data_IF_634912274608
#
_entry.id   IF_634912274608
#
_cell.length_a   1.000
_cell.length_b   1.000
_cell.length_c   1.000
_cell.angle_alpha   90.00
_cell.angle_beta   90.00
_cell.angle_gamma   90.00
#
_symmetry.space_group_name_H-M   'P 1'
#
loop_
_entity.id
_entity.type
_entity.pdbx_description
1 polymer ?
#
# COMPACT_ATOMS: atom_id res chain seq x y z
N UNK A 1 -18.88 -12.25 -2.17
CA UNK A 1 -18.60 -11.81 -2.93
C UNK A 1 -16.43 -11.64 -3.10
N UNK A 2 -16.44 -12.33 -3.82
CA UNK A 2 -15.13 -12.88 -3.96
C UNK A 2 -14.47 -11.24 -4.38
N UNK A 3 -13.27 -10.70 -3.46
CA UNK A 3 -12.66 -9.11 -3.65
C UNK A 3 -11.88 -9.33 -5.21
N UNK A 4 -11.92 -8.61 -6.08
CA UNK A 4 -11.34 -8.70 -7.43
C UNK A 4 -9.93 -7.82 -6.84
N UNK A 5 -8.96 -8.14 -7.12
CA UNK A 5 -6.97 -7.73 -6.45
C UNK A 5 -7.26 -6.43 -7.44
N UNK A 6 -7.89 -5.73 -8.26
CA UNK A 6 -7.94 -4.72 -9.49
C UNK A 6 -8.46 -3.56 -8.80
N UNK A 7 -9.27 -4.01 -7.93
CA UNK A 7 -10.11 -3.10 -7.50
C UNK A 7 -9.55 -2.43 -6.17
N UNK A 8 -8.59 -3.53 -5.14
CA UNK A 8 -7.94 -3.01 -3.97
C UNK A 8 -6.87 -1.78 -4.36
N UNK A 9 -7.05 -0.54 -3.65
CA UNK A 9 -6.51 0.59 -3.68
C UNK A 9 -4.99 0.16 -2.76
N UNK A 10 -5.10 -0.10 -1.23
CA UNK A 10 -4.16 -0.69 -0.81
C UNK A 10 -5.00 -1.66 0.39
N UNK A 11 -4.03 -1.82 1.47
CA UNK A 11 -4.38 -2.89 2.23
C UNK A 11 -3.53 -2.53 3.56
N UNK A 12 -3.67 -2.20 4.59
CA UNK A 12 -3.00 -1.96 5.98
C UNK A 12 -3.64 -2.34 7.31
N UNK A 13 -2.99 -2.88 8.28
CA UNK A 13 -3.28 -2.85 9.41
C UNK A 13 -3.36 -2.24 10.31
N UNK A 14 -4.58 -2.20 11.34
CA UNK A 14 -5.50 -1.07 11.99
C UNK A 14 -5.67 -1.84 13.42
N UNK A 15 -5.16 -1.68 14.41
CA UNK A 15 -5.47 -2.11 15.81
C UNK A 15 -5.63 -3.75 15.72
N UNK A 16 -4.22 -4.67 14.76
CA UNK A 16 -4.42 -5.86 14.66
C UNK A 16 -5.44 -6.47 13.60
N UNK A 17 -6.37 -5.41 13.06
CA UNK A 17 -7.79 -5.56 11.82
C UNK A 17 -7.09 -5.96 10.14
N UNK A 18 -6.86 -6.24 9.46
CA UNK A 18 -6.47 -6.15 8.72
C UNK A 18 -7.30 -5.77 7.52
N UNK A 19 -6.97 -4.47 6.51
CA UNK A 19 -8.48 -4.41 6.19
C UNK A 19 -7.69 -4.21 4.24
N UNK A 20 -8.68 -4.26 3.71
CA UNK A 20 -8.37 -3.90 1.92
C UNK A 20 -9.35 -2.98 1.88
N UNK A 21 -9.46 -1.73 1.20
CA UNK A 21 -9.73 -0.38 0.71
C UNK A 21 -9.79 -0.20 -0.67
N UNK A 22 -10.82 -0.73 -1.19
CA UNK A 22 -10.93 -0.50 -2.82
C UNK A 22 -11.21 0.82 -3.30
N UNK A 23 -10.96 1.65 -4.41
CA UNK A 23 -10.67 2.70 -5.15
C UNK A 23 -12.30 3.31 -4.81
N UNK A 24 -13.31 2.29 -5.07
CA UNK A 24 -15.01 3.11 -4.24
C UNK A 24 -14.82 3.12 -3.22
N UNK A 25 -13.61 3.25 -2.06
CA UNK A 25 -13.71 3.18 -0.71
C UNK A 25 -14.19 1.82 0.39
N UNK A 26 -14.77 1.18 -0.17
CA UNK A 26 -15.22 0.33 0.45
C UNK A 26 -14.31 -0.55 1.30
N UNK A 27 -14.63 -1.11 2.37
CA UNK A 27 -13.35 -1.93 3.21
C UNK A 27 -14.02 -3.46 3.53
N UNK A 28 -12.71 -4.40 3.00
CA UNK A 28 -13.07 -5.77 3.27
C UNK A 28 -11.83 -6.20 4.51
N UNK A 29 -12.62 -7.05 5.29
CA UNK A 29 -11.62 -7.27 6.40
C UNK A 29 -11.29 -8.50 6.14
N UNK A 30 -9.74 -8.81 5.99
CA UNK A 30 -8.96 -9.70 5.56
C UNK A 30 -8.60 -10.74 6.61
N UNK A 31 -8.63 -11.96 6.54
CA UNK A 31 -7.90 -13.69 7.51
C UNK A 31 -6.59 -13.60 7.48
N UNK A 32 -5.86 -12.89 6.54
CA UNK A 32 -4.53 -13.32 6.45
C UNK A 32 -3.75 -11.85 6.79
N UNK A 33 -2.62 -12.16 7.36
CA UNK A 33 -1.60 -10.72 7.42
C UNK A 33 -0.78 -10.76 6.72
N UNK A 34 -0.01 -9.34 6.57
CA UNK A 34 0.28 -8.70 5.17
C UNK A 34 1.45 -9.08 4.35
N UNK A 35 2.20 -10.08 5.30
CA UNK A 35 2.96 -10.61 4.77
C UNK A 35 2.57 -11.93 3.59
N UNK A 36 1.26 -12.79 4.58
CA UNK A 36 1.12 -13.66 4.05
C UNK A 36 0.12 -13.02 2.58
N UNK A 37 -0.63 -11.88 2.50
CA UNK A 37 -1.51 -11.14 1.03
C UNK A 37 -0.16 -10.87 0.47
N UNK A 38 0.91 -10.30 0.74
CA UNK A 38 1.81 -10.00 0.16
C UNK A 38 2.20 -10.91 -1.11
N UNK A 39 2.73 -12.59 -0.13
CA UNK A 39 2.75 -13.35 -0.93
C UNK A 39 2.12 -13.95 -2.29
N UNK A 40 0.98 -13.48 -2.15
CA UNK A 40 -0.50 -14.08 -3.35
C UNK A 40 -0.52 -12.75 -4.43
N UNK A 41 -0.23 -12.10 -3.89
CA UNK A 41 -0.61 -10.67 -4.82
C UNK A 41 0.69 -10.10 -6.01
N UNK A 42 0.31 -10.20 -6.91
CA UNK A 42 1.21 -9.62 -8.02
C UNK A 42 2.50 -8.37 -7.69
N UNK A 43 3.50 -8.95 -7.41
CA UNK A 43 4.50 -7.74 -7.21
C UNK A 43 4.78 -6.66 -7.87
N UNK A 44 4.09 -6.93 -8.99
CA UNK A 44 4.80 -5.89 -9.74
C UNK A 44 3.36 -4.60 -9.60
N UNK A 45 2.06 -4.97 -9.09
CA UNK A 45 1.32 -4.08 -8.93
C UNK A 45 0.86 -3.66 -7.54
N UNK A 46 1.56 -4.34 -6.52
CA UNK A 46 1.94 -4.22 -5.68
C UNK A 46 2.91 -4.25 -4.39
N UNK A 47 3.02 -3.11 -3.66
CA UNK A 47 4.35 -2.80 -3.19
C UNK A 47 4.33 -2.78 -1.34
N UNK A 48 4.86 -3.60 -0.59
CA UNK A 48 4.81 -3.18 0.80
C UNK A 48 5.66 -2.28 0.94
N UNK A 49 4.60 -1.00 1.62
CA UNK A 49 5.24 0.13 1.51
C UNK A 49 5.96 0.11 3.34
N UNK A 50 5.58 -0.03 3.93
CA UNK A 50 6.02 -0.47 5.72
C UNK A 50 5.86 -1.33 5.90
N UNK A 51 5.50 -1.31 7.64
CA UNK A 51 5.25 -2.42 8.35
C UNK A 51 3.77 -2.61 8.45
N UNK A 52 2.76 -1.51 8.19
CA UNK A 52 1.69 -0.96 8.10
C UNK A 52 0.94 -1.16 6.69
N UNK A 53 0.96 -0.84 5.49
CA UNK A 53 0.53 -0.99 4.20
C UNK A 53 1.41 -1.35 3.49
N UNK A 54 0.28 -2.24 2.20
CA UNK A 54 0.44 -1.99 1.03
C UNK A 54 -0.10 -1.58 0.10
N UNK A 55 0.73 -0.99 -0.85
CA UNK A 55 0.18 -0.47 -2.12
C UNK A 55 -0.80 -0.19 -3.10
N UNK A 56 -1.19 -0.42 -4.16
CA UNK A 56 -1.59 -0.68 -5.20
C UNK A 56 -0.69 0.32 -6.09
N UNK A 57 0.18 0.20 -7.07
CA UNK A 57 1.03 0.84 -8.31
C UNK A 57 0.04 2.01 -8.35
N UNK A 58 -1.61 1.59 -8.85
CA UNK A 58 -2.42 2.47 -9.68
C UNK A 58 -2.90 3.75 -8.82
N UNK A 59 -2.73 3.19 -7.80
CA UNK A 59 -3.58 3.83 -6.45
C UNK A 59 -2.60 5.51 -6.19
N UNK A 60 -1.23 5.39 -6.54
CA UNK A 60 -0.07 6.16 -6.10
C UNK A 60 -0.50 7.56 -7.05
N UNK A 61 -0.87 8.59 -6.16
CA UNK A 61 -1.23 9.76 -7.09
C UNK A 61 0.22 10.61 -7.24
N UNK A 62 0.95 10.98 -6.00
CA UNK A 62 2.20 11.49 -6.20
C UNK A 62 3.40 11.22 -4.69
N UNK A 63 4.12 11.75 -4.76
CA UNK A 63 5.27 11.58 -3.62
C UNK A 63 5.85 12.65 -3.22
N UNK A 64 6.30 12.86 -1.90
CA UNK A 64 6.32 14.01 -1.22
C UNK A 64 7.90 13.81 -0.37
N UNK A 65 8.66 14.82 -0.49
CA UNK A 65 9.85 14.09 0.17
C UNK A 65 9.46 14.33 1.94
N UNK A 66 10.04 13.58 2.70
CA UNK A 66 10.27 13.36 3.89
C UNK A 66 11.38 13.88 4.51
N UNK A 67 10.88 13.62 6.25
CA UNK A 67 12.19 14.26 7.05
C UNK A 67 13.27 12.54 6.73
N UNK A 68 14.20 13.07 7.30
CA UNK A 68 15.63 11.97 7.01
C UNK A 68 15.80 11.43 5.74
N UNK A 69 15.49 12.07 4.41
CA UNK A 69 15.31 11.58 3.22
C UNK A 69 14.20 10.12 3.10
N UNK A 70 13.54 9.98 3.40
CA UNK A 70 12.05 9.20 3.58
C UNK A 70 11.35 10.04 2.76
N UNK A 71 10.21 9.47 2.32
CA UNK A 71 9.17 9.61 1.20
C UNK A 71 8.23 9.55 1.88
N UNK A 72 6.80 10.01 1.44
CA UNK A 72 6.08 9.88 1.48
C UNK A 72 4.86 9.89 0.54
N UNK A 73 4.09 8.87 0.66
CA UNK A 73 3.19 8.13 -0.78
C UNK A 73 1.97 8.72 -0.56
N UNK A 74 1.33 9.71 -1.35
CA UNK A 74 0.29 10.14 -1.59
C UNK A 74 -0.57 9.33 -2.31
N UNK A 75 -1.72 8.94 -1.87
CA UNK A 75 -2.71 7.99 -2.60
C UNK A 75 -3.88 8.82 -3.61
N UNK A 76 -4.34 7.90 -4.42
CA UNK A 76 -5.55 8.90 -4.70
C UNK A 76 -6.95 8.27 -3.86
N UNK A 77 -6.90 7.28 -2.75
CA UNK A 77 -8.26 7.45 -1.84
C UNK A 77 -7.40 8.23 -0.74
N UNK A 78 -8.52 9.01 0.14
CA UNK A 78 -7.95 8.52 1.90
C UNK A 78 -7.59 7.20 2.54
N UNK A 79 -5.76 7.84 2.84
CA UNK A 79 -5.28 6.84 4.46
C UNK A 79 -5.60 7.75 5.79
N UNK A 80 -5.90 7.06 6.46
CA UNK A 80 -6.27 7.07 8.19
C UNK A 80 -4.73 8.17 8.25
N UNK A 81 -2.96 7.58 8.14
CA UNK A 81 -1.91 7.75 8.13
C UNK A 81 -1.59 8.32 7.00
N UNK A 82 -0.12 8.90 6.91
CA UNK A 82 1.03 9.38 5.68
C UNK A 82 1.50 7.89 5.52
N UNK A 83 1.58 7.50 4.64
CA UNK A 83 2.36 6.28 4.08
C UNK A 83 3.66 6.68 4.23
N UNK A 84 4.50 6.47 4.76
CA UNK A 84 5.82 6.69 5.08
C UNK A 84 6.70 5.46 4.44
N UNK A 85 7.63 6.05 3.97
CA UNK A 85 8.66 4.82 3.08
C UNK A 85 10.41 4.91 3.54
N UNK A 86 10.94 4.11 4.41
CA UNK A 86 12.07 4.43 5.11
C UNK A 86 13.04 4.72 3.99
N UNK A 87 14.25 5.46 4.55
CA UNK A 87 15.37 5.77 3.70
C UNK A 87 15.90 4.56 2.87
N UNK A 88 16.28 3.37 3.52
CA UNK A 88 16.74 2.12 3.26
C UNK A 88 16.24 1.52 2.10
N UNK A 89 14.76 2.40 2.02
CA UNK A 89 13.71 1.64 0.89
C UNK A 89 13.47 2.34 -0.32
N UNK A 90 13.87 3.36 -0.20
CA UNK A 90 13.33 4.50 -0.87
C UNK A 90 13.66 3.73 -2.69
N UNK A 91 14.65 3.45 -2.83
CA UNK A 91 15.23 3.12 -4.08
C UNK A 91 14.74 1.79 -4.49
N UNK A 92 14.47 0.93 -3.79
CA UNK A 92 13.39 0.02 -4.00
C UNK A 92 12.26 0.54 -4.49
N UNK A 93 11.63 1.40 -3.83
CA UNK A 93 10.34 1.79 -3.98
C UNK A 93 10.26 2.41 -5.59
N UNK A 94 11.57 3.47 -5.93
CA UNK A 94 10.93 4.05 -7.02
C UNK A 94 11.44 3.10 -8.03
N UNK A 95 12.05 1.69 -8.28
CA UNK A 95 12.47 1.10 -8.73
C UNK A 95 11.06 0.39 -9.08
N UNK A 96 10.59 -0.07 -8.22
CA UNK A 96 8.98 -0.58 -8.23
C UNK A 96 8.15 0.64 -8.98
N UNK A 97 7.91 1.94 -8.67
CA UNK A 97 6.71 2.65 -9.54
C UNK A 97 7.28 2.90 -10.59
N UNK A 98 8.53 3.00 -11.39
CA UNK A 98 8.99 3.22 -12.22
C UNK A 98 8.68 2.77 -13.70
N UNK A 99 7.85 0.95 -13.20
CA UNK A 99 7.66 0.48 -14.45
C UNK A 99 5.67 0.61 -14.48
#
# INVERSE_FOLDING_TARGET
>A
IPLATKDIAFIYIDLKLIKAVTYSGKVYYMNQNLDELMSQLNPKKFFRANRQYIIAHEAVKDISIWFGNKISINLTVPTEEKIIVSKARVSEFKNWYSF
#
